data_IF_225390277586
#
_entry.id   IF_225390277586
#
_cell.length_a   1.000
_cell.length_b   1.000
_cell.length_c   1.000
_cell.angle_alpha   90.00
_cell.angle_beta   90.00
_cell.angle_gamma   90.00
#
_symmetry.space_group_name_H-M   'P 1'
#
loop_
_entity.id
_entity.type
_entity.pdbx_description
1 polymer ?
#
# COMPACT_ATOMS: atom_id res chain seq x y z
N UNK A 1 -12.54 14.21 12.06
CA UNK A 1 -11.48 13.62 11.17
C UNK A 1 -11.91 13.43 9.65
N UNK A 2 -12.68 14.66 8.71
CA UNK A 2 -13.35 14.92 7.92
C UNK A 2 -12.23 15.55 7.06
N UNK A 3 -12.06 17.04 8.18
CA UNK A 3 -10.83 18.02 7.53
C UNK A 3 -9.75 17.39 7.50
N UNK A 4 -9.09 16.16 8.19
CA UNK A 4 -8.08 15.85 8.16
C UNK A 4 -7.80 15.15 6.71
N UNK A 5 -8.54 14.28 6.32
CA UNK A 5 -8.69 12.97 5.36
C UNK A 5 -8.95 14.53 3.57
N UNK A 6 -9.45 15.21 4.23
CA UNK A 6 -9.92 16.04 2.67
C UNK A 6 -8.85 17.40 2.74
N UNK A 7 -7.70 17.55 3.53
CA UNK A 7 -6.44 17.74 3.51
C UNK A 7 -5.58 17.31 2.67
N UNK A 8 -4.87 15.63 3.28
CA UNK A 8 -4.68 14.97 2.96
C UNK A 8 -5.18 14.68 1.51
N UNK A 9 -6.15 14.38 0.95
CA UNK A 9 -6.83 14.15 -0.27
C UNK A 9 -6.08 15.27 -1.18
N UNK A 10 -6.58 16.47 -0.81
CA UNK A 10 -5.88 17.31 -1.89
C UNK A 10 -4.48 17.87 -1.97
N UNK A 11 -3.45 17.55 -0.80
CA UNK A 11 -2.89 17.18 -0.92
C UNK A 11 -1.76 15.94 -1.86
N UNK A 12 -2.46 15.09 -1.53
CA UNK A 12 -1.75 13.65 -2.75
C UNK A 12 -2.65 13.74 -4.11
N UNK A 13 -3.35 14.53 -4.15
CA UNK A 13 -4.13 14.70 -5.54
C UNK A 13 -3.47 14.81 -7.00
N UNK A 14 -2.39 15.66 -6.34
CA UNK A 14 -1.52 15.62 -8.01
C UNK A 14 -0.35 14.84 -8.27
N UNK A 15 0.02 13.95 -6.79
CA UNK A 15 0.77 12.58 -7.19
C UNK A 15 0.08 12.01 -7.10
N UNK A 16 -1.04 11.56 -7.10
CA UNK A 16 -2.21 9.92 -7.16
C UNK A 16 -1.70 10.63 -9.08
N UNK A 17 -2.72 11.29 -9.62
CA UNK A 17 -2.49 11.54 -11.22
C UNK A 17 -1.67 11.67 -11.23
N UNK A 18 -0.06 12.36 -11.05
CA UNK A 18 1.17 11.95 -11.58
C UNK A 18 1.22 10.07 -11.42
N UNK A 19 1.27 10.23 -10.57
CA UNK A 19 1.58 8.23 -10.31
C UNK A 19 1.08 7.51 -11.46
N UNK A 20 -0.82 7.91 -11.48
CA UNK A 20 -1.34 7.32 -12.35
C UNK A 20 -0.94 7.29 -14.19
N UNK A 21 -0.20 8.59 -14.25
CA UNK A 21 -0.24 8.53 -15.46
C UNK A 21 1.43 7.57 -15.76
N UNK A 22 2.64 7.74 -14.97
CA UNK A 22 3.78 6.88 -15.27
C UNK A 22 3.30 5.49 -14.84
N UNK A 23 2.38 5.14 -13.88
CA UNK A 23 1.94 3.77 -13.94
C UNK A 23 1.30 3.24 -15.38
N UNK A 24 0.41 3.78 -16.09
CA UNK A 24 -0.43 3.76 -17.39
C UNK A 24 0.76 3.71 -18.36
N UNK A 25 1.93 4.27 -18.57
CA UNK A 25 3.11 4.16 -19.32
C UNK A 25 4.12 3.26 -19.36
N UNK A 26 4.52 2.89 -17.69
CA UNK A 26 4.85 1.67 -17.68
C UNK A 26 4.40 0.46 -17.02
N UNK A 27 3.21 0.44 -17.20
CA UNK A 27 2.29 -0.30 -17.27
C UNK A 27 1.91 -1.19 -18.09
N UNK A 28 1.88 -0.59 -19.28
CA UNK A 28 1.91 -1.27 -20.55
C UNK A 28 2.68 -1.48 -21.44
N UNK A 29 4.32 -1.12 -20.71
CA UNK A 29 5.73 -1.61 -21.23
C UNK A 29 5.62 -2.89 -20.72
N UNK A 30 5.52 -2.57 -19.43
CA UNK A 30 5.67 -3.63 -18.27
C UNK A 30 4.79 -5.16 -18.78
N UNK A 31 3.46 -5.18 -18.78
CA UNK A 31 2.47 -6.21 -19.81
C UNK A 31 2.82 -6.91 -20.86
N UNK A 32 3.74 -6.21 -21.63
CA UNK A 32 4.20 -7.02 -23.04
C UNK A 32 5.35 -7.80 -22.46
N UNK A 33 6.27 -6.93 -21.67
CA UNK A 33 7.62 -7.93 -20.75
C UNK A 33 7.85 -8.83 -19.92
N UNK A 34 6.46 -8.92 -19.34
CA UNK A 34 6.29 -9.68 -18.14
C UNK A 34 5.02 -10.32 -18.11
N UNK A 35 4.48 -10.53 -17.29
CA UNK A 35 2.90 -11.06 -17.10
C UNK A 35 2.13 -9.69 -16.81
N UNK A 36 0.75 -9.52 -17.45
CA UNK A 36 -0.31 -8.87 -17.07
C UNK A 36 -0.62 -8.46 -15.39
N UNK A 37 -0.49 -9.40 -15.13
CA UNK A 37 -1.05 -9.81 -13.02
C UNK A 37 0.03 -9.08 -12.12
N UNK A 38 0.93 -9.10 -12.89
CA UNK A 38 2.09 -7.91 -12.13
C UNK A 38 1.59 -6.52 -11.83
N UNK A 39 1.00 -6.00 -13.06
CA UNK A 39 0.10 -4.65 -12.50
C UNK A 39 -0.64 -4.12 -11.18
N UNK A 40 -1.21 -5.38 -10.94
CA UNK A 40 -1.94 -5.40 -9.52
C UNK A 40 -1.51 -4.99 -8.51
N UNK A 41 0.47 -6.43 -8.38
CA UNK A 41 1.23 -5.90 -7.37
C UNK A 41 1.70 -4.22 -7.44
N UNK A 42 1.76 -3.79 -8.44
CA UNK A 42 2.65 -2.74 -8.56
C UNK A 42 1.61 -1.74 -8.67
N UNK A 43 0.85 -1.52 -9.10
CA UNK A 43 -0.43 -0.35 -8.68
C UNK A 43 -0.85 -0.11 -7.44
N UNK A 44 -1.01 -1.36 -6.60
CA UNK A 44 -1.15 -1.27 -5.39
C UNK A 44 -0.29 -0.83 -4.34
N UNK A 45 1.23 -1.59 -4.38
CA UNK A 45 2.63 -0.66 -4.06
C UNK A 45 2.82 0.33 -4.25
N UNK A 46 2.47 1.08 -5.38
CA UNK A 46 2.39 2.45 -5.99
C UNK A 46 1.87 3.66 -5.48
N UNK A 47 0.92 3.17 -5.06
CA UNK A 47 -0.61 3.98 -4.12
C UNK A 47 -0.19 3.81 -2.84
N UNK A 48 -0.16 2.80 -2.22
CA UNK A 48 0.64 2.38 -1.24
C UNK A 48 1.40 3.61 -0.25
N UNK A 49 3.05 3.83 -1.52
CA UNK A 49 4.06 4.73 -1.08
C UNK A 49 3.60 5.94 -1.36
N UNK A 50 2.63 6.61 -1.68
CA UNK A 50 2.23 7.95 -2.04
C UNK A 50 1.42 8.04 -0.58
N UNK A 51 1.13 7.49 -0.07
CA UNK A 51 0.75 7.88 1.99
C UNK A 51 1.68 7.94 2.60
N UNK A 52 2.51 7.06 2.41
CA UNK A 52 4.49 7.29 3.22
C UNK A 52 5.23 8.67 2.94
N UNK A 53 4.72 9.18 1.69
CA UNK A 53 5.23 10.78 1.05
C UNK A 53 4.47 11.85 1.76
N UNK A 54 3.01 11.54 1.88
CA UNK A 54 2.26 12.43 2.85
C UNK A 54 3.16 13.16 4.23
N UNK A 55 3.28 11.79 4.86
CA UNK A 55 3.57 11.95 6.14
C UNK A 55 5.26 12.78 6.56
N UNK A 56 5.69 12.29 4.93
CA UNK A 56 7.19 12.74 5.31
C UNK A 56 6.77 14.66 5.00
N UNK A 57 6.14 14.85 4.13
CA UNK A 57 5.14 16.30 3.74
C UNK A 57 4.82 17.07 5.16
N UNK A 58 4.40 16.29 5.51
CA UNK A 58 3.87 16.94 7.09
C UNK A 58 4.71 17.26 7.70
N UNK A 59 5.82 16.60 8.05
CA UNK A 59 6.90 16.51 8.72
C UNK A 59 7.57 17.60 8.25
N UNK A 60 8.09 17.98 7.27
CA UNK A 60 8.77 18.85 6.31
C UNK A 60 8.00 19.77 6.24
N UNK A 61 6.84 19.98 6.55
CA UNK A 61 6.14 21.47 6.42
C UNK A 61 6.13 21.97 7.65
N UNK A 62 6.66 21.34 8.76
CA UNK A 62 6.03 21.40 10.16
C UNK A 62 4.93 21.44 11.00
N UNK A 63 3.77 20.33 10.08
CA UNK A 63 2.38 20.16 10.55
C UNK A 63 1.91 19.45 12.06
N UNK A 64 3.31 18.79 12.65
CA UNK A 64 3.13 18.13 13.51
C UNK A 64 3.21 19.47 15.18
N UNK A 65 3.90 20.55 14.34
CA UNK A 65 4.34 21.51 15.55
C UNK A 65 2.62 22.39 15.30
N UNK A 66 2.30 22.60 14.17
CA UNK A 66 0.88 23.39 14.30
C UNK A 66 0.28 22.46 14.80
N UNK A 67 0.27 21.43 14.39
CA UNK A 67 -1.20 20.33 14.78
C UNK A 67 -1.50 20.06 16.79
N UNK A 68 -0.25 20.51 17.21
CA UNK A 68 -0.49 21.06 18.88
C UNK A 68 -0.99 22.26 19.22
N UNK A 69 -1.05 23.24 18.47
CA UNK A 69 -2.05 24.29 18.27
C UNK A 69 -3.49 23.84 17.97
N UNK A 70 -3.78 22.47 17.46
CA UNK A 70 -5.23 22.60 17.46
C UNK A 70 -5.68 21.48 18.28
N UNK A 71 -7.02 21.57 18.97
CA UNK A 71 -7.95 20.67 19.83
C UNK A 71 -8.29 19.28 19.05
N UNK A 72 -7.19 18.59 18.59
CA UNK A 72 -6.95 17.10 17.77
C UNK A 72 -6.12 16.52 18.36
N UNK A 73 -6.95 15.53 19.14
CA UNK A 73 -6.44 14.34 19.45
C UNK A 73 -5.35 13.39 18.87
N UNK A 74 -4.23 13.30 19.32
CA UNK A 74 -3.05 12.62 18.51
C UNK A 74 -3.67 11.19 17.64
N UNK A 75 -4.38 10.34 18.44
CA UNK A 75 -5.07 9.41 17.93
C UNK A 75 -5.77 9.13 16.65
N UNK A 76 -6.63 10.67 16.78
CA UNK A 76 -7.34 11.02 15.59
C UNK A 76 -6.06 11.11 14.09
N UNK A 77 -5.43 12.14 14.44
CA UNK A 77 -4.02 11.92 13.92
C UNK A 77 -3.65 10.97 12.62
N UNK A 78 -3.19 9.97 13.78
CA UNK A 78 -2.77 8.43 13.36
C UNK A 78 -3.94 7.77 12.24
N UNK A 79 -5.43 7.80 12.73
CA UNK A 79 -6.05 7.10 12.27
C UNK A 79 -6.28 7.37 11.40
N UNK A 80 -6.69 8.81 10.99
CA UNK A 80 -6.34 9.58 9.83
C UNK A 80 -5.60 9.09 8.34
N UNK A 81 -4.38 8.74 9.02
CA UNK A 81 -3.27 8.68 8.24
C UNK A 81 -3.17 6.74 7.84
N UNK A 82 -3.78 6.43 8.38
CA UNK A 82 -4.07 4.45 8.48
C UNK A 82 -5.56 4.48 7.43
N UNK A 83 -6.85 5.04 8.18
CA UNK A 83 -7.65 4.90 6.64
C UNK A 83 -7.05 5.70 5.23
N UNK A 84 -6.71 6.69 5.56
CA UNK A 84 -5.96 6.70 3.79
C UNK A 84 -5.04 6.08 3.20
N UNK A 85 -4.11 5.63 3.82
CA UNK A 85 -3.80 4.71 3.51
C UNK A 85 -4.14 3.85 3.04
N UNK A 86 -5.03 2.56 3.84
CA UNK A 86 -6.15 1.76 3.26
C UNK A 86 -7.00 2.20 1.78
N UNK A 87 -7.58 3.89 1.85
CA UNK A 87 -8.14 4.22 0.76
C UNK A 87 -7.47 4.29 -0.49
N UNK A 88 -6.17 4.74 -0.28
CA UNK A 88 -5.16 4.70 -1.83
C UNK A 88 -4.95 3.42 -2.29
N UNK A 89 -4.93 2.07 -1.45
CA UNK A 89 -4.96 1.17 -1.50
C UNK A 89 -5.59 0.05 -1.87
N UNK A 90 -7.00 0.20 -1.53
CA UNK A 90 -7.76 0.14 -2.40
C UNK A 90 -8.07 0.57 -3.64
N UNK A 91 -7.36 2.06 -3.78
CA UNK A 91 -7.84 2.41 -5.29
C UNK A 91 -7.24 2.05 -6.34
N UNK A 92 -5.43 1.77 -5.62
CA UNK A 92 -4.43 1.48 -6.34
C UNK A 92 -4.75 -0.48 -6.57
N UNK A 93 -5.41 -0.65 -6.07
CA UNK A 93 -6.08 -2.63 -6.14
C UNK A 93 -6.87 -2.57 -7.45
N UNK A 94 -8.12 -1.30 -7.06
CA UNK A 94 -9.06 -0.87 -8.20
C UNK A 94 -8.39 -0.85 -9.50
N UNK A 95 -7.48 0.18 -9.59
CA UNK A 95 -6.88 0.68 -10.79
C UNK A 95 -6.15 -0.46 -11.29
N UNK A 96 -5.22 -1.51 -10.32
CA UNK A 96 -4.99 -2.41 -11.02
C UNK A 96 -5.35 -3.57 -11.15
N UNK A 97 -6.48 -3.75 -10.98
CA UNK A 97 -7.34 -4.72 -11.21
C UNK A 97 -7.72 -4.54 -13.03
N UNK A 98 -8.56 -3.29 -13.07
CA UNK A 98 -8.83 -2.93 -14.57
C UNK A 98 -7.54 -2.98 -15.61
N UNK A 99 -6.75 -2.40 -15.27
CA UNK A 99 -5.49 -2.40 -15.94
C UNK A 99 -5.00 -3.92 -16.52
N UNK A 100 -4.90 -4.75 -15.22
CA UNK A 100 -4.83 -5.97 -15.54
C UNK A 100 -5.69 -6.77 -16.89
N UNK A 101 -6.78 -6.77 -16.23
CA UNK A 101 -8.04 -7.07 -17.01
C UNK A 101 -7.81 -6.68 -18.40
N UNK A 102 -7.48 -5.67 -18.46
CA UNK A 102 -7.54 -5.43 -19.65
C UNK A 102 -6.56 -5.25 -20.61
N UNK A 103 -5.07 -5.88 -20.38
CA UNK A 103 -3.78 -6.11 -20.87
C UNK A 103 -4.29 -7.69 -21.15
N UNK A 104 -4.90 -8.51 -20.32
CA UNK A 104 -5.57 -9.91 -20.15
C UNK A 104 -6.11 -9.99 -21.40
N UNK A 105 -7.02 -9.29 -21.62
CA UNK A 105 -7.89 -9.47 -22.62
C UNK A 105 -7.58 -8.91 -24.12
N UNK A 106 -5.99 -8.29 -24.00
CA UNK A 106 -5.72 -7.68 -25.19
C UNK A 106 -4.48 -9.21 -25.71
N UNK A 107 -4.12 -9.80 -24.78
CA UNK A 107 -2.95 -10.45 -24.70
C UNK A 107 -3.53 -11.92 -25.43
N UNK A 108 -4.80 -12.04 -24.95
CA UNK A 108 -5.36 -13.53 -24.86
C UNK A 108 -5.17 -14.67 -23.99
N UNK A 109 -4.33 -14.13 -22.83
CA UNK A 109 -3.86 -15.03 -21.51
C UNK A 109 -4.77 -15.52 -20.43
N UNK A 110 -6.40 -15.14 -20.60
CA UNK A 110 -7.18 -15.13 -19.37
C UNK A 110 -6.56 -16.74 -18.99
N UNK A 111 -6.24 -16.84 -17.42
CA UNK A 111 -6.09 -17.36 -16.41
C UNK A 111 -6.66 -16.92 -15.05
N UNK A 112 -7.49 -17.82 -14.68
CA UNK A 112 -8.61 -17.55 -13.55
C UNK A 112 -7.86 -17.52 -12.61
N UNK A 113 -6.61 -18.63 -12.19
CA UNK A 113 -6.50 -19.06 -10.95
C UNK A 113 -5.28 -18.19 -10.69
N UNK A 114 -4.33 -17.91 -12.08
CA UNK A 114 -3.36 -17.30 -11.63
C UNK A 114 -3.70 -15.23 -11.21
N UNK A 115 -5.14 -15.34 -11.96
CA UNK A 115 -5.19 -13.38 -11.24
C UNK A 115 -5.81 -13.81 -10.27
N UNK A 116 -6.38 -14.42 -9.43
CA UNK A 116 -6.74 -14.53 -8.47
C UNK A 116 -5.68 -14.72 -7.21
N UNK A 117 -4.69 -15.64 -7.80
CA UNK A 117 -3.22 -15.82 -6.79
C UNK A 117 -2.51 -14.17 -7.14
N UNK A 118 -3.10 -13.80 -7.93
CA UNK A 118 -2.08 -12.18 -7.65
C UNK A 118 -2.91 -11.49 -7.11
N UNK A 119 -4.25 -11.27 -7.10
CA UNK A 119 -5.22 -10.63 -6.09
C UNK A 119 -4.94 -10.63 -4.41
N UNK A 120 -5.04 -11.57 -4.63
CA UNK A 120 -4.48 -12.46 -2.97
C UNK A 120 -3.02 -11.87 -2.69
N UNK A 121 -1.85 -11.85 -3.22
CA UNK A 121 -0.62 -11.50 -2.76
C UNK A 121 -0.52 -9.99 -2.97
N UNK A 122 -1.01 -9.45 -3.39
CA UNK A 122 -1.26 -7.54 -3.51
C UNK A 122 -2.33 -7.66 -2.50
N UNK A 123 -3.54 -7.85 -2.14
CA UNK A 123 -3.55 -7.35 -0.91
C UNK A 123 -3.34 -8.00 0.31
N UNK A 124 -2.55 -8.86 0.34
CA UNK A 124 -1.67 -9.35 1.77
C UNK A 124 -0.05 -8.03 1.66
N UNK A 125 0.56 -8.07 0.51
CA UNK A 125 1.54 -7.03 0.57
C UNK A 125 1.27 -5.56 0.99
N UNK A 126 -0.14 -4.84 0.34
CA UNK A 126 -0.94 -4.00 0.39
C UNK A 126 -0.71 -3.99 2.72
N UNK A 127 -1.50 -5.10 3.27
CA UNK A 127 -1.50 -5.07 4.57
C UNK A 127 0.06 -5.23 5.26
N UNK A 128 0.75 -5.98 5.10
CA UNK A 128 1.77 -6.47 5.67
C UNK A 128 2.85 -5.24 5.19
N UNK A 129 2.91 -4.70 4.21
CA UNK A 129 3.48 -3.26 4.03
C UNK A 129 3.20 -2.16 4.54
N UNK A 130 1.87 -1.48 4.58
CA UNK A 130 1.08 -0.58 5.45
C UNK A 130 1.36 -1.20 7.40
N UNK A 131 1.09 -2.12 7.72
CA UNK A 131 1.61 -2.94 9.13
C UNK A 131 2.86 -2.09 9.40
N UNK A 132 3.73 -1.98 8.94
CA UNK A 132 5.55 -1.73 8.52
C UNK A 132 5.95 -0.67 8.05
N UNK A 133 5.15 -0.19 7.51
CA UNK A 133 5.48 1.59 6.37
C UNK A 133 5.02 2.20 7.66
N UNK A 134 3.80 2.19 8.57
CA UNK A 134 3.37 3.42 8.92
C UNK A 134 3.50 3.40 10.83
N UNK A 135 4.08 2.52 11.36
CA UNK A 135 4.52 2.71 12.33
C UNK A 135 6.08 3.21 12.10
N UNK A 136 6.64 2.90 11.08
CA UNK A 136 7.92 2.95 11.13
C UNK A 136 8.14 4.81 10.87
N UNK A 137 6.80 5.38 10.00
CA UNK A 137 7.20 6.87 10.05
C UNK A 137 6.43 7.56 11.13
N UNK A 138 5.54 6.85 12.45
CA UNK A 138 5.65 7.49 13.49
C UNK A 138 6.79 7.84 14.51
N UNK A 139 7.48 6.10 14.68
CA UNK A 139 7.96 6.10 16.10
C UNK A 139 9.51 6.55 15.45
N UNK A 140 10.13 6.42 14.17
CA UNK A 140 11.00 6.63 13.95
C UNK A 140 11.93 7.97 13.36
N UNK A 141 12.63 8.90 13.46
CA UNK A 141 13.09 9.56 13.07
C UNK A 141 13.01 9.77 11.55
N UNK A 142 13.27 11.01 10.94
CA UNK A 142 13.32 10.86 9.45
C UNK A 142 14.15 9.97 8.21
N UNK A 143 15.28 10.07 8.74
CA UNK A 143 16.36 9.33 8.04
C UNK A 143 16.17 7.67 8.36
N UNK A 144 15.80 7.23 9.58
CA UNK A 144 15.33 5.81 9.87
C UNK A 144 14.17 5.51 9.53
N UNK A 145 13.09 6.21 9.30
CA UNK A 145 11.63 5.79 8.63
C UNK A 145 11.68 5.75 6.86
N UNK A 146 12.76 6.66 6.51
CA UNK A 146 12.45 6.21 4.91
C UNK A 146 13.42 4.66 4.81
N UNK A 147 14.67 4.34 5.84
CA UNK A 147 15.46 3.02 5.71
C UNK A 147 14.23 2.07 6.33
N UNK A 148 13.64 2.32 7.06
CA UNK A 148 12.51 1.23 7.65
C UNK A 148 11.34 0.83 6.24
N UNK A 149 10.71 1.58 5.47
CA UNK A 149 10.10 1.60 4.45
C UNK A 149 10.66 1.38 3.12
N UNK A 150 11.46 1.07 2.85
CA UNK A 150 12.85 0.46 2.07
C UNK A 150 12.53 -0.79 2.33
N UNK A 151 12.88 -1.04 3.68
CA UNK A 151 13.35 -2.46 4.09
C UNK A 151 11.74 -3.23 4.13
N UNK A 152 10.56 -2.53 4.15
CA UNK A 152 9.23 -3.03 4.60
C UNK A 152 8.69 -3.85 3.10
N UNK A 153 8.31 -3.73 2.54
CA UNK A 153 8.58 -4.07 1.19
C UNK A 153 9.19 -5.58 0.89
N UNK A 154 10.38 -5.60 0.86
CA UNK A 154 11.49 -6.86 0.73
C UNK A 154 10.92 -7.86 1.79
N UNK A 155 10.74 -6.98 3.43
CA UNK A 155 10.64 -7.97 4.06
C UNK A 155 8.97 -8.66 4.12
N UNK A 156 7.63 -8.04 3.65
CA UNK A 156 6.67 -8.83 2.78
C UNK A 156 6.68 -9.17 1.97
N UNK A 157 7.70 -9.66 0.95
CA UNK A 157 7.61 -10.70 -0.11
C UNK A 157 8.10 -11.65 0.60
N UNK A 158 9.31 -11.68 1.60
CA UNK A 158 10.13 -12.48 2.10
C UNK A 158 9.07 -13.75 3.30
N UNK A 159 7.91 -12.60 4.07
CA UNK A 159 7.07 -13.55 4.57
C UNK A 159 6.05 -14.38 3.80
N UNK A 160 5.71 -14.01 2.34
CA UNK A 160 4.73 -14.19 1.86
C UNK A 160 5.17 -15.22 1.17
N UNK A 161 7.00 -15.27 0.22
CA UNK A 161 7.44 -16.41 0.18
C UNK A 161 7.54 -17.41 1.38
N UNK A 162 7.98 -17.03 2.86
CA UNK A 162 8.19 -18.36 3.64
C UNK A 162 6.84 -18.83 3.93
N UNK A 163 5.60 -18.02 3.57
CA UNK A 163 4.44 -18.82 4.20
C UNK A 163 4.31 -19.83 3.31
N UNK A 164 4.49 -19.48 1.90
CA UNK A 164 4.08 -20.18 0.63
C UNK A 164 5.16 -21.55 0.67
N UNK A 165 6.06 -21.17 1.58
CA UNK A 165 6.63 -22.92 1.33
C UNK A 165 6.23 -23.47 2.11
N UNK A 166 6.12 -22.96 3.18
CA UNK A 166 5.59 -23.78 4.57
C UNK A 166 4.22 -24.42 4.20
N UNK A 167 3.45 -23.71 3.76
CA UNK A 167 1.95 -23.96 3.64
C UNK A 167 2.18 -24.68 1.89
N UNK A 168 1.99 -25.76 1.72
CA UNK A 168 2.00 -26.34 0.45
C UNK A 168 1.25 -25.97 -0.36
N UNK A 169 0.01 -25.43 0.23
CA UNK A 169 -1.53 -25.01 -0.51
C UNK A 169 -1.11 -23.54 -0.69
N UNK A 170 -0.85 -23.15 -2.04
CA UNK A 170 -1.16 -21.60 -2.06
C UNK A 170 -2.16 -20.55 -1.74
N UNK A 171 -3.42 -21.37 -2.00
CA UNK A 171 -4.49 -20.63 -1.70
C UNK A 171 -4.81 -20.49 0.13
N UNK A 172 -4.69 -21.71 0.56
CA UNK A 172 -4.35 -21.45 1.90
C UNK A 172 -3.09 -20.56 2.65
N UNK A 173 -2.07 -20.92 1.89
CA UNK A 173 -1.05 -19.91 2.65
C UNK A 173 -1.21 -18.60 2.06
N UNK A 174 -2.26 -18.21 1.26
CA UNK A 174 -2.45 -16.44 1.16
C UNK A 174 -3.14 -16.34 2.02
N UNK A 175 -4.53 -17.24 2.12
CA UNK A 175 -5.48 -16.80 2.94
C UNK A 175 -5.10 -16.67 4.61
N UNK A 176 -4.35 -17.57 5.01
CA UNK A 176 -3.36 -16.80 6.16
C UNK A 176 -2.57 -15.59 6.32
N UNK A 177 -1.50 -15.68 5.11
CA UNK A 177 -1.17 -14.68 4.74
C UNK A 177 -1.89 -13.03 5.14
N UNK A 178 -3.35 -13.06 4.29
CA UNK A 178 -4.43 -12.05 4.41
C UNK A 178 -4.74 -11.95 6.30
N UNK A 179 -4.63 -12.93 6.75
CA UNK A 179 -5.48 -12.63 8.35
C UNK A 179 -4.39 -12.19 8.82
N UNK A 180 -2.68 -12.88 8.67
CA UNK A 180 -1.79 -12.37 9.46
C UNK A 180 -1.47 -10.47 9.06
N UNK A 181 -1.41 -10.26 7.99
CA UNK A 181 -1.51 -8.95 7.11
C UNK A 181 -2.56 -7.95 8.28
N UNK A 182 -4.18 -8.38 8.20
CA UNK A 182 -5.02 -7.86 8.77
C UNK A 182 -4.73 -7.46 10.28
N UNK A 183 -4.54 -8.62 10.80
CA UNK A 183 -4.18 -8.71 12.54
C UNK A 183 -2.82 -7.71 12.91
N UNK A 184 -1.74 -8.02 12.10
CA UNK A 184 -0.68 -6.94 12.02
C UNK A 184 -1.13 -5.49 11.69
N UNK A 185 -1.70 -5.17 11.05
CA UNK A 185 -1.94 -3.87 10.53
C UNK A 185 -2.99 -3.21 11.71
N UNK A 186 -3.83 -4.21 12.55
CA UNK A 186 -4.73 -3.48 13.23
C UNK A 186 -3.87 -3.51 14.46
N UNK A 187 -3.13 -4.65 14.81
CA UNK A 187 -1.76 -4.39 15.90
C UNK A 187 -1.12 -2.59 15.88
N UNK A 188 -0.43 -2.73 14.59
CA UNK A 188 0.13 -1.63 13.79
C UNK A 188 -0.91 -0.36 14.35
N UNK A 189 -2.17 -0.20 14.23
CA UNK A 189 -3.06 0.76 14.04
C UNK A 189 -2.80 1.13 15.78
N UNK A 190 -3.12 0.13 16.68
CA UNK A 190 -3.38 0.57 17.90
C UNK A 190 -1.88 0.97 18.29
N UNK A 191 -1.14 0.47 18.41
CA UNK A 191 0.22 0.85 18.71
C UNK A 191 0.68 2.25 18.26
N UNK A 192 0.35 2.81 17.41
CA UNK A 192 0.68 4.00 16.60
C UNK A 192 -0.34 5.20 17.28
N UNK A 193 -1.51 4.76 17.37
CA UNK A 193 -2.49 5.71 18.15
C UNK A 193 -2.45 6.09 19.83
#
# INVERSE_FOLDING_TARGET
>A
MRGLLVKDFYMIRSVVIMMTGVFLVIGAGLSYLVSPQVLLILATVMTGMVEASTINMDKACGWTRLSAAFPVSGERMVSSKYLMYLFLSVFGLLAGTVCSLIALMVTGTLDYDNFVLFFCISVTMALLAGSLILPCYFLLSEEKSVMGSMLAYPLSVALIMGLTSVIRQRMAALSVGMAVGALAFTVSWVIAG
#
